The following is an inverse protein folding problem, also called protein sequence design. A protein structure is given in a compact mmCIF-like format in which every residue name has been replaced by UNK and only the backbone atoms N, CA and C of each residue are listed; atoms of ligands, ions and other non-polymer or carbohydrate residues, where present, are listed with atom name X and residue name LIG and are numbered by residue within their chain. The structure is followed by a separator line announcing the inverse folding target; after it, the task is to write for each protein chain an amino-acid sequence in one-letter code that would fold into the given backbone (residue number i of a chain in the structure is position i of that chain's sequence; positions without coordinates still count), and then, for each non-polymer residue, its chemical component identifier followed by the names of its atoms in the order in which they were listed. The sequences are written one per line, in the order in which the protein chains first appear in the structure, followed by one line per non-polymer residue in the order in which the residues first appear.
data_IF_441804592191
#
_entry.id   IF_441804592191
#
_cell.length_a   1.000
_cell.length_b   1.000
_cell.length_c   1.000
_cell.angle_alpha   90.00
_cell.angle_beta   90.00
_cell.angle_gamma   90.00
#
_symmetry.space_group_name_H-M   'P 1'
#
loop_
_entity.id
_entity.type
_entity.pdbx_description
1 polymer ?
#
# COMPACT_ATOMS: atom_id res chain seq x y z
N UNK A 1 30.52 40.80 24.23
CA UNK A 1 31.05 39.72 23.83
C UNK A 1 29.96 38.59 23.57
N UNK A 2 29.58 38.95 21.93
CA UNK A 2 28.69 37.84 21.83
C UNK A 2 28.95 36.44 21.05
N UNK A 3 28.26 35.68 21.38
CA UNK A 3 28.57 34.32 21.16
C UNK A 3 27.86 33.86 19.94
N UNK A 4 28.50 33.62 18.65
CA UNK A 4 28.28 33.25 17.69
C UNK A 4 28.06 31.82 17.53
N UNK A 5 27.21 31.58 17.79
CA UNK A 5 26.18 29.73 17.58
C UNK A 5 26.65 29.61 16.43
N UNK A 6 27.20 28.64 15.99
CA UNK A 6 27.30 28.03 14.27
C UNK A 6 25.84 27.24 14.51
N UNK A 7 24.71 27.80 13.72
CA UNK A 7 23.65 26.74 13.12
C UNK A 7 24.10 26.01 12.40
N UNK A 8 24.77 24.58 12.43
CA UNK A 8 25.18 23.15 11.77
C UNK A 8 23.95 22.76 10.49
N UNK A 9 23.65 23.27 9.44
CA UNK A 9 22.41 23.12 8.96
C UNK A 9 22.87 21.79 8.04
N UNK A 10 22.46 20.89 8.85
CA UNK A 10 22.27 19.06 7.87
C UNK A 10 21.77 19.78 6.02
N UNK A 11 21.94 18.95 5.68
CA UNK A 11 21.68 18.99 4.20
C UNK A 11 21.23 17.49 4.14
N UNK A 12 20.08 17.85 3.77
CA UNK A 12 19.30 16.25 4.18
C UNK A 12 19.22 15.60 2.19
N UNK A 13 19.90 14.62 2.16
CA UNK A 13 19.76 14.63 0.44
C UNK A 13 19.37 13.44 0.32
N UNK A 14 17.80 13.21 -0.02
CA UNK A 14 16.77 11.93 -0.35
C UNK A 14 16.65 11.42 -1.78
N UNK A 15 17.08 10.37 -1.90
CA UNK A 15 16.93 9.43 -2.88
C UNK A 15 15.64 8.83 -3.19
N UNK A 16 15.33 8.06 -4.85
CA UNK A 16 13.80 7.21 -5.22
C UNK A 16 14.61 6.26 -5.68
N UNK A 17 14.71 5.05 -5.67
CA UNK A 17 14.91 4.31 -6.60
C UNK A 17 13.65 4.19 -7.31
N UNK A 18 14.60 3.93 -9.19
CA UNK A 18 13.33 3.91 -10.29
C UNK A 18 13.32 2.64 -9.93
N UNK A 19 11.86 3.13 -11.36
CA UNK A 19 10.79 1.68 -11.56
C UNK A 19 11.47 1.44 -13.21
N UNK A 20 11.37 0.28 -13.58
CA UNK A 20 11.61 0.35 -14.85
C UNK A 20 10.35 0.17 -15.93
N UNK A 21 10.55 1.38 -16.81
CA UNK A 21 9.77 1.90 -17.91
C UNK A 21 8.72 0.53 -18.35
N UNK A 22 7.18 1.19 -18.72
CA UNK A 22 6.62 0.22 -19.57
C UNK A 22 5.45 0.82 -20.49
N UNK A 23 5.57 -0.07 -21.93
CA UNK A 23 4.47 0.44 -22.56
C UNK A 23 4.95 2.26 -23.09
N UNK A 24 3.87 3.41 -23.20
CA UNK A 24 4.42 4.51 -23.54
C UNK A 24 5.61 5.27 -23.26
N UNK A 25 6.14 4.95 -22.21
CA UNK A 25 7.08 5.32 -21.50
C UNK A 25 8.43 4.89 -21.88
N UNK A 26 8.41 3.46 -22.60
CA UNK A 26 9.60 3.11 -22.73
C UNK A 26 10.63 3.57 -23.87
N UNK A 27 10.00 4.56 -25.03
CA UNK A 27 10.80 5.53 -25.24
C UNK A 27 11.96 6.64 -25.18
N UNK A 28 11.26 6.97 -23.58
CA UNK A 28 11.67 8.11 -23.27
C UNK A 28 12.85 7.96 -22.13
N UNK A 29 13.11 6.19 -21.61
CA UNK A 29 14.46 5.75 -21.04
C UNK A 29 13.70 4.40 -20.55
N UNK A 30 14.99 3.79 -20.29
CA UNK A 30 14.17 2.20 -19.33
C UNK A 30 14.15 2.39 -17.96
N UNK A 31 14.05 4.02 -17.20
CA UNK A 31 13.67 3.73 -15.98
C UNK A 31 13.08 5.12 -15.96
N UNK A 32 11.92 5.10 -14.94
CA UNK A 32 11.35 6.63 -14.71
C UNK A 32 11.14 6.39 -12.93
N UNK A 33 10.94 7.80 -12.65
CA UNK A 33 10.08 8.20 -11.30
C UNK A 33 8.74 8.93 -11.24
N UNK A 34 7.88 8.73 -10.71
CA UNK A 34 6.76 9.46 -10.43
C UNK A 34 7.07 10.91 -9.86
N UNK A 35 7.10 11.80 -10.29
CA UNK A 35 7.14 13.35 -10.29
C UNK A 35 6.38 13.83 -9.07
N UNK A 36 5.43 12.86 -8.73
CA UNK A 36 4.95 13.13 -7.03
C UNK A 36 5.92 12.37 -5.82
N UNK A 37 6.60 12.15 -6.25
CA UNK A 37 7.60 11.42 -5.20
C UNK A 37 8.60 12.67 -4.75
N UNK A 38 9.18 12.91 -5.93
CA UNK A 38 9.61 14.42 -6.01
C UNK A 38 9.53 15.24 -4.90
N UNK A 39 8.09 15.72 -5.31
CA UNK A 39 7.64 17.13 -4.77
C UNK A 39 7.24 16.55 -3.35
N UNK A 40 6.86 15.86 -2.85
CA UNK A 40 6.61 15.20 -1.25
C UNK A 40 7.71 15.61 -1.00
N UNK A 41 9.47 15.03 -1.44
CA UNK A 41 10.17 15.49 -0.37
C UNK A 41 10.59 16.58 -0.49
N UNK A 42 10.25 17.28 -1.18
CA UNK A 42 10.83 18.84 -1.87
C UNK A 42 9.75 19.56 -0.54
N UNK A 43 8.69 19.26 -0.44
CA UNK A 43 7.51 19.84 1.01
C UNK A 43 7.92 19.31 1.59
N UNK A 44 8.58 18.46 2.04
CA UNK A 44 9.22 17.92 3.15
C UNK A 44 10.69 19.16 3.80
N UNK A 45 11.18 20.13 2.81
CA UNK A 45 12.42 20.52 3.19
C UNK A 45 13.67 19.81 2.53
N UNK A 46 13.30 18.46 1.94
CA UNK A 46 14.39 17.61 1.67
C UNK A 46 15.13 17.91 0.26
N UNK A 47 16.18 17.97 -0.31
CA UNK A 47 16.28 17.82 -1.87
C UNK A 47 16.41 16.72 -2.18
N UNK A 48 15.61 16.60 -3.26
CA UNK A 48 15.54 14.82 -4.41
C UNK A 48 16.94 14.84 -5.16
N UNK A 49 17.59 14.09 -3.89
CA UNK A 49 18.87 13.54 -4.89
C UNK A 49 18.80 11.92 -4.53
N UNK A 50 18.97 11.21 -6.17
CA UNK A 50 18.96 9.80 -6.17
C UNK A 50 19.84 8.78 -5.34
N UNK A 51 19.84 9.26 -3.97
CA UNK A 51 20.41 7.96 -2.48
C UNK A 51 19.65 8.43 -1.41
N UNK A 52 18.66 7.74 -1.08
CA UNK A 52 17.68 7.09 0.42
C UNK A 52 16.73 6.61 -0.58
N UNK A 53 16.86 5.51 0.11
CA UNK A 53 15.84 4.32 -0.54
C UNK A 53 14.16 4.56 -0.10
N UNK A 54 13.47 5.77 -0.81
CA UNK A 54 12.34 5.17 -1.18
C UNK A 54 12.15 4.16 -2.23
N UNK A 55 11.25 2.82 -1.68
CA UNK A 55 11.01 2.02 -2.40
C UNK A 55 9.08 2.25 -2.57
N UNK A 56 8.95 3.03 -3.75
CA UNK A 56 7.82 2.98 -4.08
C UNK A 56 7.05 2.57 -4.82
N UNK A 57 5.72 2.40 -4.70
CA UNK A 57 4.59 1.84 -5.03
C UNK A 57 4.78 1.01 -6.51
N UNK A 58 4.16 0.65 -6.62
CA UNK A 58 4.15 -0.40 -8.13
C UNK A 58 3.88 -1.51 -8.40
N UNK A 59 3.14 -1.49 -9.60
CA UNK A 59 2.18 -2.89 -10.42
C UNK A 59 2.97 -3.85 -11.01
N UNK A 60 4.94 -4.27 -10.27
CA UNK A 60 5.58 -4.91 -10.73
C UNK A 60 5.67 -6.19 -10.10
N UNK A 61 5.38 -7.92 -10.81
CA UNK A 61 6.06 -8.83 -10.02
C UNK A 61 7.08 -8.38 -8.97
N UNK A 62 6.99 -8.79 -7.82
CA UNK A 62 8.18 -8.87 -6.88
C UNK A 62 9.15 -10.07 -7.35
N UNK A 63 8.43 -11.20 -7.69
CA UNK A 63 8.94 -12.59 -8.57
C UNK A 63 10.02 -12.30 -9.42
N UNK A 64 9.91 -11.34 -10.53
CA UNK A 64 10.21 -11.51 -11.52
C UNK A 64 10.74 -10.02 -12.30
N UNK A 65 10.68 -9.05 -11.30
CA UNK A 65 11.54 -7.92 -11.72
C UNK A 65 12.72 -7.55 -11.00
N UNK A 66 13.70 -6.83 -11.42
CA UNK A 66 14.60 -6.24 -10.77
C UNK A 66 14.84 -5.67 -9.04
N UNK A 67 13.30 -4.96 -9.23
CA UNK A 67 12.83 -4.15 -8.19
C UNK A 67 13.25 -4.96 -6.86
N UNK A 68 13.14 -6.58 -6.39
CA UNK A 68 13.65 -7.34 -5.89
C UNK A 68 14.67 -7.65 -5.36
N UNK A 69 15.90 -8.05 -6.25
CA UNK A 69 16.94 -7.81 -5.79
C UNK A 69 18.03 -6.52 -5.55
N UNK A 70 17.49 -5.44 -6.03
CA UNK A 70 17.90 -4.49 -5.70
C UNK A 70 17.25 -3.55 -3.99
N UNK A 71 16.12 -3.62 -3.96
CA UNK A 71 15.25 -3.40 -2.76
C UNK A 71 16.31 -4.42 -1.10
N UNK A 72 16.22 -5.92 -1.84
CA UNK A 72 16.63 -6.25 -1.07
C UNK A 72 18.56 -6.23 -0.88
N UNK A 73 19.31 -5.87 -1.39
CA UNK A 73 20.04 -5.27 -1.59
C UNK A 73 20.60 -4.15 -0.73
N UNK A 74 19.85 -3.31 -0.73
CA UNK A 74 19.61 -1.81 0.12
C UNK A 74 19.32 -1.85 1.42
N UNK A 75 17.98 -3.19 1.47
CA UNK A 75 17.80 -3.18 2.98
C UNK A 75 19.08 -4.30 3.88
N UNK A 76 19.58 -5.20 2.95
CA UNK A 76 20.88 -5.45 3.77
C UNK A 76 22.17 -4.69 4.43
N UNK A 77 22.20 -3.60 3.31
CA UNK A 77 23.38 -2.50 3.75
C UNK A 77 22.76 -1.87 4.95
N UNK A 78 22.06 -1.62 4.69
CA UNK A 78 21.52 -0.72 5.94
C UNK A 78 21.41 -1.34 7.16
N UNK A 79 20.79 -3.06 7.24
CA UNK A 79 21.69 -3.44 8.46
C UNK A 79 22.59 -3.34 8.53
N UNK A 80 23.50 -3.69 7.66
CA UNK A 80 24.79 -4.24 8.10
C UNK A 80 25.57 -2.98 8.37
N UNK A 81 25.11 -1.37 8.17
CA UNK A 81 25.38 -0.24 8.65
C UNK A 81 25.47 -0.09 9.75
N UNK A 82 23.99 -0.74 9.89
CA UNK A 82 23.70 -0.17 11.92
C UNK A 82 24.29 -0.96 12.38
N UNK A 83 24.62 -3.02 12.25
CA UNK A 83 25.25 -3.47 13.15
C UNK A 83 26.82 -2.93 13.37
N UNK A 84 27.59 -2.71 11.76
CA UNK A 84 28.83 -2.69 12.51
C UNK A 84 29.19 -0.95 12.76
N UNK A 85 28.33 -0.61 12.71
CA UNK A 85 28.74 1.20 13.01
C UNK A 85 27.85 1.94 13.90
N UNK A 86 26.61 1.80 14.18
CA UNK A 86 25.63 1.89 14.74
C UNK A 86 24.78 3.47 13.74
N UNK A 87 25.39 3.32 12.58
CA UNK A 87 25.08 3.80 11.56
C UNK A 87 23.21 3.77 11.12
N UNK A 88 22.50 4.69 11.73
CA UNK A 88 20.92 4.57 11.19
C UNK A 88 20.88 4.91 9.90
N UNK A 89 20.50 3.69 8.84
CA UNK A 89 20.18 4.10 7.38
C UNK A 89 18.46 3.30 7.31
N UNK A 90 17.34 4.93 7.22
CA UNK A 90 16.25 5.21 6.85
C UNK A 90 15.58 4.57 6.12
N UNK A 91 15.05 3.28 5.86
CA UNK A 91 14.05 2.86 4.83
C UNK A 91 12.57 3.65 4.76
N UNK A 92 12.53 3.63 3.24
CA UNK A 92 10.66 4.36 3.59
C UNK A 92 10.03 3.25 2.38
N UNK A 93 10.00 2.32 3.07
CA UNK A 93 8.69 1.66 1.95
C UNK A 93 7.34 2.05 1.60
N UNK A 94 6.58 2.12 0.31
CA UNK A 94 5.36 2.57 0.43
C UNK A 94 4.56 1.40 -1.03
N UNK A 95 2.99 1.00 -0.20
CA UNK A 95 2.79 -0.18 -0.93
C UNK A 95 3.51 -1.29 -1.69
N UNK A 96 4.51 -1.11 -2.47
CA UNK A 96 4.41 -2.31 -3.18
C UNK A 96 6.09 -2.46 -2.44
N UNK A 97 6.56 -1.75 -1.82
CA UNK A 97 8.09 -1.05 -0.98
C UNK A 97 7.84 -1.84 0.66
N UNK A 98 6.24 -1.81 0.80
CA UNK A 98 6.15 -2.15 2.02
C UNK A 98 5.95 -3.44 1.93
N UNK A 99 5.10 -4.07 0.93
CA UNK A 99 5.08 -5.99 0.72
C UNK A 99 6.36 -6.34 0.10
N UNK A 100 7.67 -5.31 -0.52
CA UNK A 100 9.23 -6.12 -0.42
C UNK A 100 9.04 -6.69 1.25
N UNK A 101 9.08 -5.22 1.85
CA UNK A 101 10.20 -5.20 3.21
C UNK A 101 9.34 -6.42 4.13
N UNK A 102 8.53 -6.29 4.00
CA UNK A 102 7.35 -7.62 4.76
C UNK A 102 7.75 -8.60 4.52
N UNK A 103 7.97 -9.06 3.29
CA UNK A 103 8.20 -10.62 2.67
C UNK A 103 9.94 -10.88 2.83
N UNK A 104 10.77 -9.66 3.24
CA UNK A 104 12.24 -9.88 3.45
C UNK A 104 12.28 -10.31 4.85
N UNK A 105 11.60 -9.39 5.97
CA UNK A 105 11.79 -9.21 7.57
C UNK A 105 10.88 -10.78 7.51
N UNK A 106 9.97 -11.40 7.31
CA UNK A 106 9.27 -12.65 7.21
C UNK A 106 10.16 -13.60 7.14
N UNK A 107 10.92 -13.96 6.00
CA UNK A 107 12.46 -14.74 5.77
C UNK A 107 11.26 -15.90 4.45
N UNK A 108 10.39 -15.20 4.04
CA UNK A 108 9.38 -15.63 2.51
C UNK A 108 10.03 -16.07 2.09
N UNK A 109 10.30 -17.31 0.80
CA UNK A 109 10.42 -16.88 0.17
C UNK A 109 10.57 -16.01 -1.42
N UNK A 110 11.21 -15.02 -1.90
CA UNK A 110 10.80 -14.17 -2.80
C UNK A 110 10.82 -15.12 -4.21
N UNK A 111 11.63 -15.74 -4.56
CA UNK A 111 10.83 -16.61 -5.57
C UNK A 111 9.59 -16.92 -5.78
N UNK A 112 8.85 -17.61 -4.98
CA UNK A 112 7.19 -17.43 -5.06
C UNK A 112 6.36 -16.34 -5.68
N UNK A 113 6.87 -15.14 -5.24
CA UNK A 113 6.62 -13.76 -5.66
C UNK A 113 5.00 -13.37 -4.45
N UNK A 114 4.76 -12.07 -4.45
CA UNK A 114 3.29 -11.35 -3.39
C UNK A 114 2.10 -12.03 -3.88
N UNK A 115 2.28 -13.12 -4.82
CA UNK A 115 0.75 -13.58 -5.06
C UNK A 115 1.02 -15.33 -4.11
N UNK A 116 -0.21 -15.70 -3.46
CA UNK A 116 -0.49 -17.10 -3.01
C UNK A 116 -1.14 -17.47 -4.45
N UNK A 117 -0.46 -18.49 -5.17
CA UNK A 117 -1.42 -19.23 -5.93
C UNK A 117 -2.34 -20.32 -5.23
N UNK A 118 -3.01 -20.24 -5.20
CA UNK A 118 -3.93 -21.50 -4.71
C UNK A 118 -3.98 -22.36 -5.88
N UNK A 119 -3.04 -23.19 -4.98
CA UNK A 119 -3.48 -24.28 -6.16
C UNK A 119 -4.47 -25.42 -5.94
N UNK A 120 -5.43 -25.37 -6.65
CA UNK A 120 -6.71 -26.51 -6.51
C UNK A 120 -5.85 -27.62 -7.11
N UNK A 121 -4.95 -28.20 -6.05
CA UNK A 121 -4.80 -29.46 -6.46
C UNK A 121 -5.60 -30.32 -6.69
N UNK A 122 -6.36 -31.33 -7.60
CA UNK A 122 -7.13 -31.93 -8.29
C UNK A 122 -6.38 -33.61 -7.62
N UNK A 123 -6.88 -34.16 -6.53
CA UNK A 123 -6.64 -35.38 -6.28
C UNK A 123 -5.45 -36.06 -6.06
N UNK A 124 -5.33 -36.24 -3.98
CA UNK A 124 -4.81 -36.93 -3.54
C UNK A 124 -5.06 -36.62 -2.14
N UNK A 125 -5.35 -37.53 -1.05
CA UNK A 125 -5.53 -37.24 0.27
C UNK A 125 -4.10 -37.27 0.60
N UNK A 126 -3.48 -36.43 1.16
CA UNK A 126 -2.38 -36.26 2.05
C UNK A 126 -3.47 -34.31 2.88
N UNK A 127 -3.66 -34.79 4.04
CA UNK A 127 -4.08 -33.73 4.30
C UNK A 127 -3.29 -32.62 5.32
N UNK A 128 -2.40 -31.92 3.99
CA UNK A 128 -1.58 -30.69 4.28
C UNK A 128 -2.12 -29.92 4.83
N UNK A 129 -2.04 -28.99 6.30
CA UNK A 129 -2.36 -28.35 7.19
C UNK A 129 -1.61 -27.06 6.49
N UNK A 130 -2.89 -26.43 5.71
CA UNK A 130 -2.49 -25.56 4.82
C UNK A 130 -3.21 -24.28 6.11
N UNK A 131 -2.13 -23.69 6.62
CA UNK A 131 -2.09 -22.72 7.30
C UNK A 131 -2.59 -21.46 6.75
N UNK A 132 -3.94 -20.81 7.02
CA UNK A 132 -5.09 -20.08 6.15
C UNK A 132 -4.74 -19.05 7.02
N UNK A 133 -3.84 -18.17 6.78
CA UNK A 133 -3.73 -16.75 7.53
C UNK A 133 -5.25 -15.85 7.29
N UNK A 134 -5.78 -16.46 8.34
CA UNK A 134 -7.08 -14.78 8.97
C UNK A 134 -6.54 -13.61 8.42
N UNK A 135 -7.40 -13.09 7.78
CA UNK A 135 -7.34 -11.54 8.16
C UNK A 135 -8.91 -10.64 7.93
N UNK A 136 -8.84 -9.71 8.92
CA UNK A 136 -10.33 -8.85 9.35
C UNK A 136 -9.84 -7.62 8.87
N UNK A 137 -10.64 -6.89 7.96
CA UNK A 137 -10.38 -5.58 7.71
C UNK A 137 -10.35 -4.96 9.31
N UNK A 138 -9.22 -3.63 9.26
CA UNK A 138 -8.70 -3.15 9.89
C UNK A 138 -8.88 -1.49 10.07
N UNK A 139 -9.54 -1.04 11.11
CA UNK A 139 -9.49 0.88 10.35
C UNK A 139 -8.55 1.50 11.45
N UNK A 140 -7.54 2.13 11.82
CA UNK A 140 -6.45 2.45 13.01
C UNK A 140 -7.71 3.78 13.68
N UNK A 141 -7.59 3.73 14.96
CA UNK A 141 -8.22 4.38 15.75
C UNK A 141 -7.83 5.90 15.57
N UNK A 142 -7.17 6.23 14.97
CA UNK A 142 -6.63 7.22 14.53
C UNK A 142 -7.27 8.02 12.87
N UNK A 143 -7.63 7.18 12.04
CA UNK A 143 -8.16 7.30 10.74
C UNK A 143 -9.72 8.30 11.18
N UNK A 144 -9.64 8.99 9.91
CA UNK A 144 -11.05 9.68 10.19
C UNK A 144 -11.89 9.25 9.55
N UNK A 145 -12.90 9.31 10.39
CA UNK A 145 -14.46 8.84 10.79
C UNK A 145 -15.06 9.27 9.43
N UNK A 146 -14.39 10.55 8.85
CA UNK A 146 -15.11 11.42 7.51
C UNK A 146 -14.91 10.33 6.42
N UNK A 147 -16.56 10.46 5.09
CA UNK A 147 -16.23 10.13 4.30
C UNK A 147 -16.54 11.24 3.38
N UNK A 148 -16.56 11.63 2.26
CA UNK A 148 -16.89 12.39 1.06
C UNK A 148 -18.37 13.02 1.80
N UNK A 149 -18.29 14.16 2.21
CA UNK A 149 -19.55 14.69 2.16
C UNK A 149 -20.96 14.59 1.19
N UNK A 150 -22.04 14.60 0.72
CA UNK A 150 -23.30 14.50 0.06
C UNK A 150 -23.63 15.68 -0.73
N UNK A 151 -22.76 16.92 0.36
CA UNK A 151 -23.15 18.40 -0.29
C UNK A 151 -21.36 18.65 -1.10
N UNK A 152 -20.85 17.36 -1.15
CA UNK A 152 -19.08 18.30 -1.73
C UNK A 152 -19.21 18.25 -3.30
N UNK A 153 -18.18 19.04 -3.46
CA UNK A 153 -18.44 19.30 -4.80
C UNK A 153 -18.03 18.56 -6.07
N UNK A 154 -18.11 17.53 -5.74
CA UNK A 154 -17.84 16.24 -6.30
C UNK A 154 -19.44 15.55 -7.22
N UNK A 155 -18.94 15.32 -8.12
CA UNK A 155 -20.01 14.31 -8.98
C UNK A 155 -20.63 13.80 -8.74
N UNK A 156 -21.47 13.22 -8.81
CA UNK A 156 -22.50 12.29 -8.28
C UNK A 156 -22.23 10.69 -8.44
N UNK A 157 -21.27 10.56 -9.91
CA UNK A 157 -20.46 9.55 -10.65
C UNK A 157 -19.33 9.39 -9.40
N UNK A 158 -18.70 10.60 -9.13
CA UNK A 158 -17.08 10.35 -8.45
C UNK A 158 -17.36 9.82 -7.03
N UNK A 159 -18.45 10.70 -6.45
CA UNK A 159 -18.90 9.69 -5.10
C UNK A 159 -19.37 8.51 -5.29
N UNK A 160 -20.05 7.98 -5.78
CA UNK A 160 -20.25 6.82 -5.96
C UNK A 160 -19.21 5.85 -5.85
N UNK A 161 -18.30 6.05 -7.18
CA UNK A 161 -16.95 5.38 -7.35
C UNK A 161 -16.17 4.95 -5.99
N UNK A 162 -16.10 6.46 -5.49
CA UNK A 162 -15.22 6.79 -4.37
C UNK A 162 -15.62 5.65 -3.64
N UNK A 163 -17.16 6.01 -2.91
CA UNK A 163 -17.61 5.36 -1.51
C UNK A 163 -17.63 4.06 -1.79
N UNK A 164 -17.91 3.13 -3.44
CA UNK A 164 -18.09 2.05 -3.74
C UNK A 164 -16.88 1.00 -3.72
N UNK A 165 -15.15 2.17 -3.68
CA UNK A 165 -14.46 1.02 -3.94
C UNK A 165 -13.88 1.40 -2.17
N UNK A 166 -14.33 1.89 -1.21
CA UNK A 166 -13.78 1.81 -0.02
C UNK A 166 -15.03 0.81 0.42
N UNK A 167 -16.05 1.11 0.30
CA UNK A 167 -17.00 -0.93 0.67
C UNK A 167 -15.91 -1.75 0.04
N UNK A 168 -15.79 -1.80 -1.32
CA UNK A 168 -15.25 -3.06 -1.80
C UNK A 168 -13.80 -3.31 -1.25
N UNK A 169 -13.19 -2.40 -0.62
CA UNK A 169 -11.61 -2.72 0.34
C UNK A 169 -11.98 -3.13 1.14
N UNK A 170 -13.25 -3.02 2.05
CA UNK A 170 -13.09 -3.70 3.25
C UNK A 170 -13.62 -4.90 2.94
N UNK A 171 -14.62 -5.22 1.62
CA UNK A 171 -15.07 -6.70 1.47
C UNK A 171 -13.99 -7.20 1.19
N UNK A 172 -12.75 -7.17 0.67
CA UNK A 172 -11.79 -7.34 0.02
C UNK A 172 -10.70 -7.76 1.35
N UNK A 173 -10.68 -7.05 1.76
CA UNK A 173 -10.03 -7.39 2.99
C UNK A 173 -10.10 -8.08 4.37
N UNK A 174 -11.37 -8.92 4.20
CA UNK A 174 -12.00 -9.67 4.96
C UNK A 174 -11.49 -11.38 4.16
N UNK A 175 -11.17 -12.29 4.92
CA UNK A 175 -11.08 -13.22 4.37
C UNK A 175 -12.29 -14.19 4.73
N UNK A 176 -12.32 -14.93 3.41
CA UNK A 176 -13.82 -15.84 2.89
C UNK A 176 -14.00 -16.87 4.29
N UNK A 177 -12.88 -17.19 5.02
CA UNK A 177 -13.55 -18.03 5.95
C UNK A 177 -13.59 -17.76 7.35
N UNK A 178 -13.57 -16.47 7.31
CA UNK A 178 -14.37 -15.52 8.65
C UNK A 178 -16.00 -15.70 8.70
N UNK A 179 -16.42 -15.67 9.98
CA UNK A 179 -17.99 -15.59 9.58
C UNK A 179 -18.51 -14.22 9.03
N UNK A 180 -19.07 -14.14 8.49
CA UNK A 180 -19.80 -13.43 7.41
C UNK A 180 -20.64 -12.32 8.45
N UNK A 181 -20.75 -12.51 9.31
CA UNK A 181 -21.27 -11.53 10.63
C UNK A 181 -20.18 -10.19 10.55
N UNK A 182 -19.00 -10.65 10.94
CA UNK A 182 -17.76 -9.59 10.97
C UNK A 182 -17.34 -8.54 9.75
N UNK A 183 -17.96 -9.31 8.63
CA UNK A 183 -17.47 -8.18 7.41
C UNK A 183 -18.91 -7.65 7.32
N UNK A 184 -19.99 -8.06 7.56
CA UNK A 184 -21.36 -7.58 7.85
C UNK A 184 -21.39 -6.25 8.78
N UNK A 185 -20.51 -6.15 10.10
CA UNK A 185 -20.55 -5.28 10.82
C UNK A 185 -19.41 -4.32 10.39
N UNK A 186 -18.17 -4.67 9.86
CA UNK A 186 -17.97 -3.44 8.81
C UNK A 186 -18.23 -2.78 7.79
N UNK A 187 -19.14 -3.66 7.17
CA UNK A 187 -19.97 -2.69 6.16
C UNK A 187 -20.99 -2.19 6.54
N UNK A 188 -21.55 -2.26 7.49
CA UNK A 188 -22.43 -1.52 8.71
C UNK A 188 -22.53 -0.25 9.14
N UNK A 189 -20.65 -0.43 9.50
CA UNK A 189 -20.24 0.71 10.36
C UNK A 189 -20.20 2.09 9.23
N UNK A 190 -19.58 1.49 7.68
CA UNK A 190 -19.41 2.23 6.81
C UNK A 190 -21.25 2.56 6.39
N UNK A 191 -21.89 1.97 6.26
CA UNK A 191 -23.15 2.22 5.91
C UNK A 191 -23.60 3.18 6.85
N UNK A 192 -23.18 3.77 8.27
CA UNK A 192 -23.70 4.29 9.35
C UNK A 192 -23.21 5.84 8.95
N UNK A 193 -21.43 5.95 8.39
CA UNK A 193 -20.85 7.14 8.19
C UNK A 193 -21.40 7.70 7.18
N UNK A 194 -21.42 6.86 5.68
CA UNK A 194 -22.47 7.14 5.00
C UNK A 194 -23.81 7.87 5.19
N UNK A 195 -24.55 7.75 6.08
CA UNK A 195 -25.76 8.50 6.63
C UNK A 195 -25.73 9.49 7.53
N UNK A 196 -24.52 9.55 8.24
CA UNK A 196 -23.82 10.52 8.81
C UNK A 196 -23.48 11.95 7.94
N UNK A 197 -23.17 11.37 6.86
CA UNK A 197 -22.77 12.61 5.75
C UNK A 197 -23.65 12.77 4.87
N UNK A 198 -25.19 12.54 5.07
CA UNK A 198 -26.17 12.89 4.07
C UNK A 198 -25.98 12.11 3.09
N UNK A 199 -25.70 10.35 2.98
CA UNK A 199 -26.49 9.54 1.96
C UNK A 199 -28.33 8.84 2.39
N UNK A 200 -28.77 9.35 1.42
CA UNK A 200 -30.12 8.39 1.67
C UNK A 200 -30.03 6.97 1.42
N UNK A 201 -30.92 6.53 1.52
CA UNK A 201 -30.79 4.81 1.91
C UNK A 201 -30.26 4.36 0.42
N UNK A 202 -31.53 4.81 -0.90
CA UNK A 202 -31.01 4.07 -1.96
C UNK A 202 -29.62 4.69 -2.61
N UNK A 203 -29.10 5.24 -1.80
CA UNK A 203 -27.46 5.29 -2.68
C UNK A 203 -26.59 4.64 -1.83
N UNK A 204 -26.75 4.69 -0.77
CA UNK A 204 -26.13 3.54 -0.03
C UNK A 204 -26.59 2.40 -0.23
N UNK A 205 -27.65 1.85 -0.85
CA UNK A 205 -28.03 0.31 -0.96
C UNK A 205 -27.40 0.37 -2.46
N UNK A 206 -27.46 1.07 -3.32
CA UNK A 206 -26.53 1.22 -4.64
C UNK A 206 -25.03 1.00 -4.49
N UNK A 207 -24.08 1.98 -3.36
CA UNK A 207 -23.16 1.32 -3.27
C UNK A 207 -22.37 -0.07 -2.42
N UNK A 208 -23.31 -0.79 -1.72
CA UNK A 208 -23.07 -1.84 -1.01
C UNK A 208 -23.19 -2.85 -2.46
N UNK A 209 -24.75 -2.95 -3.48
CA UNK A 209 -25.11 -3.67 -4.11
C UNK A 209 -23.98 -4.03 -5.73
N UNK A 210 -23.33 -2.39 -5.83
CA UNK A 210 -22.06 -2.33 -6.65
C UNK A 210 -20.80 -2.75 -6.20
N UNK A 211 -20.68 -2.98 -5.26
CA UNK A 211 -19.13 -2.86 -4.38
C UNK A 211 -19.39 -4.57 -4.35
N UNK A 212 -20.60 -5.77 -3.68
CA UNK A 212 -20.84 -6.76 -3.73
C UNK A 212 -21.11 -7.48 -5.06
N UNK A 213 -21.16 -6.77 -5.93
CA UNK A 213 -21.22 -7.30 -7.07
C UNK A 213 -19.66 -7.49 -8.04
N UNK A 214 -19.33 -6.34 -7.98
CA UNK A 214 -17.99 -6.05 -8.14
C UNK A 214 -16.98 -7.37 -7.81
N UNK A 215 -17.10 -7.12 -6.06
CA UNK A 215 -16.29 -8.42 -5.51
C UNK A 215 -16.28 -10.08 -5.99
N UNK A 216 -17.80 -9.88 -6.81
CA UNK A 216 -18.21 -11.31 -7.09
C UNK A 216 -17.10 -11.89 -8.57
N UNK A 217 -16.92 -10.44 -9.65
CA UNK A 217 -15.94 -10.26 -10.92
C UNK A 217 -14.62 -10.69 -10.31
N UNK A 218 -14.44 -10.79 -9.20
CA UNK A 218 -12.34 -10.66 -8.42
C UNK A 218 -12.41 -12.17 -8.61
#
# INVERSE_FOLDING_TARGET
MAVMGWTRITLNLEGIVTQETSGALTPFGSQYIVAAYVKFLESAGARAAPILVILPGGHVKLNQSGYTPVGKRLLELAIKAYDEKGEVFPIWGECLGLELVAMIISGRNLSLGQEEKRRRENGSGQEHDVNVVLHEFYSKDIASKSVVNAKSALSWSCKRTILTQEVLRILLNCSTELPWKTTVDHVNHMMLRLQYYGYGWKFRTEVVRSSDRARREW
#
